data_IF_743051666253
#
_entry.id   IF_743051666253
#
_cell.length_a   1.000
_cell.length_b   1.000
_cell.length_c   1.000
_cell.angle_alpha   90.00
_cell.angle_beta   90.00
_cell.angle_gamma   90.00
#
_symmetry.space_group_name_H-M   'P 1'
#
loop_
_entity.id
_entity.type
_entity.pdbx_description
1 polymer ?
#
# COMPACT_ATOMS: atom_id res chain seq x y z
N UNK A 1 -11.41 -25.07 5.76
CA UNK A 1 -13.00 -24.61 5.18
C UNK A 1 -12.87 -23.19 4.46
N UNK A 2 -13.37 -22.69 3.66
CA UNK A 2 -13.85 -21.86 2.60
C UNK A 2 -14.37 -20.31 3.33
N UNK A 3 -13.80 -19.71 4.26
CA UNK A 3 -14.42 -18.26 4.98
C UNK A 3 -15.67 -18.30 4.69
N UNK A 4 -16.37 -18.11 5.26
CA UNK A 4 -18.12 -17.65 5.19
C UNK A 4 -17.89 -16.18 4.29
N UNK A 5 -19.23 -16.00 3.45
CA UNK A 5 -19.25 -14.87 3.02
C UNK A 5 -19.59 -13.57 3.66
N UNK A 6 -19.89 -13.47 4.89
CA UNK A 6 -20.06 -12.87 6.00
C UNK A 6 -18.05 -12.00 6.40
N UNK A 7 -17.75 -13.64 6.88
CA UNK A 7 -16.19 -12.89 7.01
C UNK A 7 -15.29 -12.82 5.69
N UNK A 8 -15.59 -13.01 4.77
CA UNK A 8 -15.13 -12.42 3.19
C UNK A 8 -15.33 -10.77 3.37
N UNK A 9 -16.50 -10.59 3.39
CA UNK A 9 -17.12 -9.39 3.57
C UNK A 9 -16.39 -8.25 4.49
N UNK A 10 -16.37 -8.86 6.14
CA UNK A 10 -15.80 -7.98 7.05
C UNK A 10 -14.10 -7.87 6.51
N UNK A 11 -13.48 -8.66 6.20
CA UNK A 11 -11.83 -9.08 5.73
C UNK A 11 -11.68 -8.02 4.44
N UNK A 12 -12.85 -7.82 3.48
CA UNK A 12 -12.64 -6.99 2.52
C UNK A 12 -12.78 -5.49 2.78
N UNK A 13 -13.85 -5.31 3.51
CA UNK A 13 -14.26 -3.74 4.60
C UNK A 13 -12.83 -3.58 5.25
N UNK A 14 -12.28 -4.25 6.36
CA UNK A 14 -11.16 -4.09 6.38
C UNK A 14 -10.17 -3.42 5.70
N UNK A 15 -9.83 -4.51 4.73
CA UNK A 15 -8.89 -4.00 4.19
C UNK A 15 -9.05 -2.90 3.07
N UNK A 16 -10.36 -2.10 2.81
CA UNK A 16 -10.60 -1.31 1.84
C UNK A 16 -10.49 0.25 2.78
N UNK A 17 -10.95 0.12 4.22
CA UNK A 17 -10.15 0.90 5.79
C UNK A 17 -8.73 0.99 5.84
N UNK A 18 -8.31 -0.36 5.70
CA UNK A 18 -6.25 0.38 5.92
C UNK A 18 -6.13 1.16 4.59
N UNK A 19 -6.37 0.25 3.41
CA UNK A 19 -6.13 0.96 2.03
C UNK A 19 -5.97 2.59 2.12
N UNK A 20 -7.39 3.11 2.37
CA UNK A 20 -7.66 4.74 2.30
C UNK A 20 -6.71 5.03 3.60
N UNK A 21 -6.43 4.26 4.60
CA UNK A 21 -5.52 5.08 6.06
C UNK A 21 -3.95 5.27 5.51
N UNK A 22 -3.45 4.01 4.66
CA UNK A 22 -2.56 3.81 3.97
C UNK A 22 -1.97 5.17 3.20
N UNK A 23 -2.97 5.57 2.37
CA UNK A 23 -2.95 6.63 1.55
C UNK A 23 -2.62 7.90 2.33
N UNK A 24 -3.33 8.05 3.55
CA UNK A 24 -2.95 9.02 4.92
C UNK A 24 -1.97 9.01 5.29
N UNK A 25 -1.26 8.34 5.42
CA UNK A 25 -0.12 8.03 5.79
C UNK A 25 0.58 8.39 4.88
N UNK A 26 0.62 8.20 3.66
CA UNK A 26 1.72 8.44 2.67
C UNK A 26 2.20 9.93 2.40
N UNK A 27 0.75 10.51 2.54
CA UNK A 27 0.72 11.91 2.35
C UNK A 27 1.46 13.36 3.64
N UNK A 28 1.08 11.89 5.02
CA UNK A 28 1.46 12.44 6.53
C UNK A 28 2.68 12.00 6.62
N UNK A 29 3.12 11.45 5.26
CA UNK A 29 4.57 11.12 5.42
C UNK A 29 4.99 9.92 6.90
N UNK A 30 4.03 9.56 7.48
CA UNK A 30 3.89 8.57 8.62
C UNK A 30 4.28 6.98 8.43
N UNK A 31 5.96 7.02 8.03
CA UNK A 31 6.21 5.71 8.42
C UNK A 31 6.14 4.63 8.47
N UNK A 32 6.23 4.78 9.60
CA UNK A 32 6.61 3.58 11.10
C UNK A 32 4.60 3.28 11.35
N UNK A 33 3.54 4.05 10.96
CA UNK A 33 2.57 3.61 10.91
C UNK A 33 1.87 3.27 9.88
N UNK A 34 2.73 3.47 9.01
CA UNK A 34 2.54 2.91 6.72
C UNK A 34 2.51 1.30 7.39
N UNK A 35 3.85 1.27 7.93
CA UNK A 35 4.65 -0.50 8.46
C UNK A 35 4.03 -0.95 8.68
N UNK A 36 3.14 -0.68 9.96
CA UNK A 36 2.20 -1.20 10.95
C UNK A 36 1.32 -1.58 9.81
N UNK A 37 0.36 -1.06 9.08
CA UNK A 37 -0.60 -1.23 8.71
C UNK A 37 -0.78 -1.87 7.66
N UNK A 38 0.38 -1.75 6.80
CA UNK A 38 1.11 -2.53 5.94
C UNK A 38 0.95 -4.25 6.09
N UNK A 39 1.42 -4.42 7.43
CA UNK A 39 1.47 -5.75 8.17
C UNK A 39 0.22 -6.16 8.45
N UNK A 40 -0.72 -5.54 9.18
CA UNK A 40 -1.89 -5.74 8.69
C UNK A 40 -2.79 -6.19 7.50
N UNK A 41 -2.62 -5.77 7.02
CA UNK A 41 -2.80 -5.36 5.24
C UNK A 41 -2.56 -6.72 4.92
N UNK A 42 -1.20 -7.33 4.73
CA UNK A 42 -1.06 -8.86 4.21
C UNK A 42 -1.18 -9.34 4.58
N UNK A 43 -1.40 -9.74 6.26
CA UNK A 43 -2.07 -10.40 7.32
C UNK A 43 -3.61 -10.89 6.56
N UNK A 44 -4.38 -9.78 6.71
CA UNK A 44 -5.28 -10.15 5.95
C UNK A 44 -5.71 -10.59 4.56
N UNK A 45 -5.07 -10.29 3.48
CA UNK A 45 -5.37 -11.01 2.65
C UNK A 45 -4.72 -12.13 2.53
N UNK A 46 -3.71 -13.15 3.53
CA UNK A 46 -3.50 -14.41 3.38
C UNK A 46 -4.57 -14.98 3.82
N UNK A 47 -5.56 -14.35 4.21
CA UNK A 47 -6.81 -14.94 5.12
C UNK A 47 -7.90 -14.69 4.31
N UNK A 48 -7.96 -14.11 2.99
CA UNK A 48 -8.81 -14.29 1.58
C UNK A 48 -8.44 -15.75 0.88
N UNK A 49 -9.32 -16.65 1.25
CA UNK A 49 -9.32 -17.44 -0.29
C UNK A 49 -9.79 -17.07 -1.73
N UNK A 50 -8.65 -16.70 -2.21
CA UNK A 50 -8.93 -16.38 -3.59
C UNK A 50 -9.00 -17.96 -4.06
N UNK A 51 -9.25 -18.81 -4.13
CA UNK A 51 -8.86 -20.43 -4.82
C UNK A 51 -10.46 -21.16 -4.94
N UNK A 52 -11.17 -20.66 -4.68
CA UNK A 52 -12.62 -21.14 -4.65
C UNK A 52 -13.80 -20.66 -5.17
N UNK A 53 -13.86 -20.84 -6.50
CA UNK A 53 -15.32 -20.30 -7.16
C UNK A 53 -15.65 -18.85 -7.47
N UNK A 54 -15.89 -18.62 -8.94
CA UNK A 54 -16.87 -16.85 -8.66
C UNK A 54 -16.90 -16.31 -7.72
N UNK A 55 -17.05 -15.64 -6.99
CA UNK A 55 -18.14 -15.19 -5.45
C UNK A 55 -19.19 -14.58 -6.17
N UNK A 56 -20.45 -15.37 -5.70
CA UNK A 56 -21.66 -15.21 -6.54
C UNK A 56 -22.29 -14.19 -5.64
N UNK A 57 -21.87 -13.62 -4.68
CA UNK A 57 -22.66 -12.49 -3.75
C UNK A 57 -22.35 -10.71 -4.59
N UNK A 58 -23.12 -10.22 -5.50
CA UNK A 58 -22.77 -8.80 -5.70
C UNK A 58 -21.96 -7.90 -4.87
N UNK A 59 -22.44 -7.94 -3.65
CA UNK A 59 -21.89 -6.96 -2.44
C UNK A 59 -20.77 -7.21 -2.22
N UNK A 60 -20.13 -8.18 -2.41
CA UNK A 60 -18.71 -8.61 -1.92
C UNK A 60 -17.62 -8.04 -3.11
N UNK A 61 -18.74 -9.04 -4.61
CA UNK A 61 -18.10 -7.79 -6.03
C UNK A 61 -18.25 -6.55 -5.96
N UNK A 62 -18.50 -5.79 -4.90
CA UNK A 62 -18.68 -4.18 -5.29
C UNK A 62 -17.61 -4.13 -4.17
N UNK A 63 -17.41 -4.54 -2.62
CA UNK A 63 -16.66 -4.38 -2.09
C UNK A 63 -14.91 -4.45 -2.85
N UNK A 64 -14.77 -5.88 -3.52
CA UNK A 64 -13.60 -6.35 -3.96
C UNK A 64 -13.36 -4.84 -5.30
N UNK A 65 -14.16 -4.35 -5.93
CA UNK A 65 -13.96 -3.44 -6.25
C UNK A 65 -13.73 -2.32 -6.39
N UNK A 66 -14.14 -1.87 -5.21
CA UNK A 66 -14.07 -0.61 -4.19
C UNK A 66 -12.46 -0.45 -3.77
N UNK A 67 -12.08 -1.94 -3.20
CA UNK A 67 -10.55 -1.91 -2.96
C UNK A 67 -9.74 -1.83 -3.97
N UNK A 68 -9.93 -2.35 -4.89
CA UNK A 68 -9.27 -2.35 -6.35
C UNK A 68 -9.27 -1.28 -6.49
N UNK A 69 -10.10 -0.24 -6.47
CA UNK A 69 -10.41 1.21 -6.86
C UNK A 69 -9.24 2.05 -6.08
N UNK A 70 -9.35 1.72 -4.40
CA UNK A 70 -8.36 2.62 -3.62
C UNK A 70 -6.87 2.18 -3.74
N UNK A 71 -6.98 0.93 -4.06
CA UNK A 71 -5.32 0.02 -4.19
C UNK A 71 -4.46 0.88 -5.73
N UNK A 72 -5.49 1.34 -6.41
CA UNK A 72 -4.73 2.17 -7.68
C UNK A 72 -4.15 3.66 -7.45
N UNK A 73 -5.25 4.17 -6.48
CA UNK A 73 -4.73 5.46 -5.67
C UNK A 73 -3.83 5.20 -4.86
N UNK A 74 -3.72 4.25 -3.84
CA UNK A 74 -2.62 4.37 -2.80
C UNK A 74 -1.33 3.54 -3.95
N UNK A 75 -1.53 2.99 -4.82
CA UNK A 75 -0.24 2.70 -5.79
C UNK A 75 0.34 4.08 -6.51
N UNK A 76 -0.61 5.07 -7.02
CA UNK A 76 -0.27 6.16 -7.86
C UNK A 76 0.47 6.98 -6.72
N UNK A 77 -0.49 7.24 -5.55
CA UNK A 77 0.24 8.23 -4.72
C UNK A 77 1.81 7.72 -4.13
N UNK A 78 2.20 6.24 -3.74
CA UNK A 78 3.34 5.67 -3.56
C UNK A 78 4.15 6.23 -4.02
N UNK A 79 4.08 5.75 -5.63
CA UNK A 79 5.15 5.65 -6.73
C UNK A 79 5.61 6.89 -6.91
N UNK A 80 4.61 8.16 -6.94
CA UNK A 80 5.20 9.30 -6.68
C UNK A 80 5.95 9.77 -5.48
N UNK A 81 5.91 9.50 -4.57
CA UNK A 81 6.51 9.68 -3.40
C UNK A 81 7.75 8.87 -3.53
N UNK A 82 8.01 7.88 -4.15
CA UNK A 82 9.37 6.74 -4.22
C UNK A 82 10.02 7.42 -5.75
N UNK A 83 9.34 8.35 -6.39
CA UNK A 83 10.03 8.89 -7.78
C UNK A 83 10.51 10.38 -6.91
N UNK A 84 10.24 10.93 -5.80
CA UNK A 84 10.72 12.14 -5.61
C UNK A 84 11.95 11.50 -4.69
N UNK A 85 11.59 10.94 -3.33
CA UNK A 85 12.56 10.08 -2.88
C UNK A 85 13.81 9.86 -3.87
N UNK A 86 13.52 8.97 -4.87
CA UNK A 86 15.20 8.45 -5.57
C UNK A 86 15.72 9.91 -6.22
N UNK A 87 14.83 11.09 -6.80
CA UNK A 87 15.27 12.03 -7.44
C UNK A 87 16.24 12.94 -6.15
N UNK A 88 15.81 12.93 -4.84
CA UNK A 88 16.29 13.75 -3.75
C UNK A 88 17.71 12.98 -3.36
N UNK A 89 17.81 11.99 -3.32
CA UNK A 89 18.66 10.81 -3.06
C UNK A 89 19.95 10.98 -4.28
N UNK A 90 19.35 11.16 -5.95
CA UNK A 90 20.36 11.09 -6.83
C UNK A 90 21.04 12.82 -6.35
N UNK A 91 20.11 13.88 -6.18
CA UNK A 91 20.69 15.08 -5.63
C UNK A 91 21.81 14.80 -4.41
N UNK A 92 22.04 14.28 -3.44
CA UNK A 92 22.65 13.80 -2.31
C UNK A 92 23.73 13.25 -3.27
N UNK A 93 23.31 12.10 -3.70
CA UNK A 93 24.77 11.13 -4.39
C UNK A 93 25.76 12.49 -5.41
N UNK A 94 25.11 13.08 -6.15
CA UNK A 94 25.96 14.21 -6.14
C UNK A 94 26.75 15.12 -5.52
N UNK A 95 26.22 15.67 -4.41
CA UNK A 95 26.54 16.30 -3.56
C UNK A 95 27.95 15.49 -2.58
N UNK A 96 27.67 14.59 -2.41
CA UNK A 96 28.40 13.51 -2.07
C UNK A 96 30.11 13.54 -2.81
N UNK A 97 29.64 13.08 -3.93
CA UNK A 97 30.52 13.00 -5.04
C UNK A 97 31.49 14.49 -4.97
N UNK A 98 31.08 16.06 -5.55
CA UNK A 98 31.67 17.08 -5.10
C UNK A 98 32.49 17.34 -3.49
N UNK A 99 32.18 16.88 -2.31
CA UNK A 99 32.86 16.56 -1.82
C UNK A 99 34.02 16.37 -1.57
N UNK A 100 33.88 14.26 -2.11
CA UNK A 100 34.76 13.57 -2.21
C UNK A 100 36.26 14.72 -3.19
N UNK A 101 35.48 15.10 -4.25
CA UNK A 101 36.14 15.66 -5.54
C UNK A 101 37.38 17.01 -4.25
N UNK A 102 36.55 18.03 -3.69
CA UNK A 102 36.82 19.00 -3.07
C UNK A 102 37.85 18.46 -1.98
N UNK A 103 37.93 17.56 -0.90
CA UNK A 103 38.37 16.96 -0.08
C UNK A 103 39.99 16.59 -0.30
N UNK A 104 39.87 16.07 -1.45
CA UNK A 104 41.51 15.54 -2.25
C UNK A 104 42.36 16.96 -2.81
N UNK A 105 41.68 17.88 -2.20
CA UNK A 105 42.92 19.46 -2.76
C UNK A 105 42.96 19.47 -0.68
#
# INVERSE_FOLDING_TARGET
MAPDNREQAGILGRLLEISVLQRRLVEENRIEELLSAQIERAGLFSMLDLSGEPVADSALKELARELAGSDRELSAVVQQVMDAVGSRLGQVKTGMSAVKAYGRY
#
